data_IF_328966076537
#
_entry.id   IF_328966076537
#
_cell.length_a   1.000
_cell.length_b   1.000
_cell.length_c   1.000
_cell.angle_alpha   90.00
_cell.angle_beta   90.00
_cell.angle_gamma   90.00
#
_symmetry.space_group_name_H-M   'P 1'
#
loop_
_entity.id
_entity.type
_entity.pdbx_description
1 polymer ?
#
# COMPACT_ATOMS: atom_id res chain seq x y z
N UNK A 1 1.92 -16.63 -1.93
CA UNK A 1 1.45 -16.25 -2.76
C UNK A 1 1.56 -16.35 -4.62
N UNK A 2 2.70 -16.78 -4.41
CA UNK A 2 3.24 -17.21 -6.02
C UNK A 2 2.70 -18.56 -6.38
N UNK A 3 2.68 -19.59 -5.30
CA UNK A 3 2.29 -20.86 -5.26
C UNK A 3 0.36 -20.51 -5.48
N UNK A 4 -0.01 -20.15 -5.29
CA UNK A 4 -1.73 -19.94 -5.40
C UNK A 4 -2.16 -18.88 -5.62
N UNK A 5 -1.55 -17.91 -6.58
CA UNK A 5 -1.89 -16.58 -7.11
C UNK A 5 -3.35 -16.25 -7.03
N UNK A 6 -4.34 -17.05 -7.79
CA UNK A 6 -5.93 -17.13 -7.65
C UNK A 6 -6.29 -17.29 -6.51
N UNK A 7 -6.00 -18.00 -5.47
CA UNK A 7 -7.03 -17.93 -4.13
C UNK A 7 -6.83 -16.57 -3.65
N UNK A 8 -7.89 -15.61 -4.00
CA UNK A 8 -7.65 -14.17 -3.14
C UNK A 8 -7.60 -14.16 -1.89
N UNK A 9 -8.84 -14.82 -0.91
CA UNK A 9 -8.74 -15.69 0.50
C UNK A 9 -7.41 -15.69 0.94
N UNK A 10 -6.20 -16.12 0.38
CA UNK A 10 -5.22 -16.97 1.08
C UNK A 10 -4.08 -15.43 0.44
N UNK A 11 -4.44 -14.78 -0.82
CA UNK A 11 -3.44 -13.74 -0.64
C UNK A 11 -3.69 -12.79 0.00
N UNK A 12 -5.13 -11.96 -0.01
CA UNK A 12 -5.22 -11.25 1.53
C UNK A 12 -4.80 -11.54 2.80
N UNK A 13 -4.75 -12.51 3.04
CA UNK A 13 -4.19 -13.44 4.23
C UNK A 13 -3.15 -13.68 4.51
N UNK A 14 -2.09 -13.27 3.36
CA UNK A 14 -0.89 -13.34 3.28
C UNK A 14 -0.40 -12.02 2.97
N UNK A 15 -0.97 -10.90 2.56
CA UNK A 15 -0.85 -9.59 3.07
C UNK A 15 -0.94 -9.46 3.94
N UNK A 16 -1.86 -9.83 5.26
CA UNK A 16 -2.15 -8.97 6.26
C UNK A 16 -0.83 -9.84 7.31
N UNK A 17 -0.77 -11.14 7.31
CA UNK A 17 0.55 -11.98 7.78
C UNK A 17 1.73 -11.26 7.53
N UNK A 18 2.02 -10.62 5.87
CA UNK A 18 3.12 -9.80 5.90
C UNK A 18 3.39 -8.28 6.78
N UNK A 19 1.93 -7.88 6.78
CA UNK A 19 1.81 -6.63 7.22
C UNK A 19 3.02 -6.64 8.77
N UNK A 20 1.70 -7.70 9.62
CA UNK A 20 2.11 -7.44 10.78
C UNK A 20 3.42 -8.17 10.98
N UNK A 21 4.13 -9.39 10.07
CA UNK A 21 5.73 -9.56 10.11
C UNK A 21 6.33 -8.60 10.15
N UNK A 22 6.21 -7.89 8.72
CA UNK A 22 7.15 -6.47 8.72
C UNK A 22 7.02 -5.51 9.69
N UNK A 23 5.68 -5.36 10.33
CA UNK A 23 6.05 -4.52 11.84
C UNK A 23 6.33 -4.91 12.90
N UNK A 24 7.09 -6.20 13.12
CA UNK A 24 7.45 -6.85 14.71
C UNK A 24 8.94 -6.15 14.26
N UNK A 25 9.69 -6.17 12.94
CA UNK A 25 11.25 -5.79 13.11
C UNK A 25 11.29 -5.09 11.81
N UNK A 26 12.45 -4.36 11.62
CA UNK A 26 13.08 -3.99 10.17
C UNK A 26 13.97 -4.92 9.55
N UNK A 27 14.33 -5.97 10.03
CA UNK A 27 15.00 -6.91 9.59
C UNK A 27 14.29 -7.69 8.44
N UNK A 28 12.81 -7.73 9.50
CA UNK A 28 11.75 -8.61 8.35
C UNK A 28 11.89 -7.94 6.76
N UNK A 29 11.57 -6.28 7.11
CA UNK A 29 11.20 -5.84 5.87
C UNK A 29 12.74 -6.20 5.06
N UNK A 30 13.57 -6.12 4.84
CA UNK A 30 15.23 -6.36 3.70
C UNK A 30 14.60 -7.91 4.07
N UNK A 31 14.20 -8.60 5.07
CA UNK A 31 14.00 -10.15 3.90
C UNK A 31 12.75 -10.20 2.96
N UNK A 32 11.91 -9.46 3.00
CA UNK A 32 10.63 -9.82 2.41
C UNK A 32 11.12 -8.43 1.32
N UNK A 33 12.13 -7.62 0.66
CA UNK A 33 12.63 -7.46 -0.23
C UNK A 33 13.66 -8.30 -1.00
N UNK A 34 14.45 -8.56 -0.09
CA UNK A 34 15.39 -9.38 -0.67
C UNK A 34 14.97 -10.52 -1.03
N UNK A 35 13.93 -11.45 -0.76
CA UNK A 35 13.02 -12.32 -1.68
C UNK A 35 12.59 -11.95 -2.81
N UNK A 36 12.14 -10.88 -3.12
CA UNK A 36 11.05 -10.49 -4.28
C UNK A 36 9.70 -10.19 -3.64
N UNK A 37 9.71 -10.10 -2.56
CA UNK A 37 8.28 -9.92 -1.88
C UNK A 37 7.38 -8.46 -2.23
N UNK A 38 8.27 -7.81 -2.87
CA UNK A 38 8.01 -6.67 -3.24
C UNK A 38 6.72 -6.76 -4.28
N UNK A 39 7.42 -7.34 -5.19
CA UNK A 39 6.30 -7.96 -6.24
C UNK A 39 5.15 -8.63 -5.98
N UNK A 40 5.42 -9.65 -5.23
CA UNK A 40 4.29 -10.27 -4.49
C UNK A 40 3.02 -9.31 -4.08
N UNK A 41 3.31 -8.68 -2.91
CA UNK A 41 2.66 -7.98 -2.73
C UNK A 41 2.23 -7.04 -3.53
N UNK A 42 2.66 -6.63 -4.72
CA UNK A 42 1.86 -5.27 -5.72
C UNK A 42 0.71 -6.73 -6.21
N UNK A 43 1.65 -7.37 -6.96
CA UNK A 43 0.23 -8.29 -7.68
C UNK A 43 -0.69 -9.08 -6.56
N UNK A 44 -0.53 -9.11 -5.43
CA UNK A 44 -1.80 -9.49 -4.29
C UNK A 44 -2.86 -8.05 -4.38
N UNK A 45 -2.33 -7.15 -4.47
CA UNK A 45 -3.03 -5.78 -4.53
C UNK A 45 -3.78 -5.65 -5.48
N UNK A 46 -3.14 -6.03 -6.92
CA UNK A 46 -4.11 -5.77 -8.23
C UNK A 46 -4.83 -6.87 -8.12
N UNK A 47 -4.60 -7.70 -7.68
CA UNK A 47 -5.77 -9.15 -7.70
C UNK A 47 -6.71 -8.67 -6.80
N UNK A 48 -6.83 -8.03 -5.53
CA UNK A 48 -7.38 -7.56 -4.93
C UNK A 48 -7.99 -5.74 -5.08
N UNK A 49 -8.08 -5.40 -5.91
CA UNK A 49 -8.38 -4.12 -6.31
C UNK A 49 -9.41 -3.14 -5.14
N UNK A 50 -10.26 -4.06 -4.93
CA UNK A 50 -11.41 -3.20 -4.04
C UNK A 50 -11.38 -4.23 -2.12
N UNK A 51 -10.79 -4.47 -2.39
CA UNK A 51 -10.11 -5.21 -0.77
C UNK A 51 -9.23 -4.07 -0.20
N UNK A 52 -10.51 -3.34 0.71
CA UNK A 52 -9.93 -2.53 1.49
C UNK A 52 -8.51 -3.06 2.43
N UNK A 53 -9.18 -4.61 3.46
CA UNK A 53 -7.60 -4.63 4.27
C UNK A 53 -6.35 -5.11 3.64
N UNK A 54 -6.88 -5.64 2.15
CA UNK A 54 -5.60 -5.92 1.56
C UNK A 54 -4.88 -4.78 0.90
N UNK A 55 -5.35 -3.90 0.17
CA UNK A 55 -4.91 -2.72 0.14
C UNK A 55 -3.95 -1.98 0.98
N UNK A 56 -4.45 -1.53 2.09
CA UNK A 56 -4.07 -1.23 3.65
C UNK A 56 -2.74 -2.01 4.41
N UNK A 57 -2.66 -3.19 4.29
CA UNK A 57 -2.06 -4.61 4.27
C UNK A 57 -0.70 -4.30 3.51
N UNK A 58 -1.07 -4.28 2.73
CA UNK A 58 0.29 -4.38 1.35
C UNK A 58 1.02 -2.35 1.28
N UNK A 59 -0.02 -1.39 1.47
CA UNK A 59 0.41 -0.02 1.85
C UNK A 59 1.53 -0.05 2.89
N UNK A 60 0.74 -0.48 4.27
CA UNK A 60 1.69 -0.35 5.12
C UNK A 60 2.80 -1.34 5.12
N UNK A 61 2.99 -2.60 4.57
CA UNK A 61 4.38 -3.09 4.29
C UNK A 61 5.58 -1.30 3.34
N UNK A 62 4.88 -1.48 1.87
CA UNK A 62 5.80 -0.68 1.10
C UNK A 62 5.53 0.99 1.51
N UNK A 63 5.15 1.91 2.63
CA UNK A 63 5.25 2.66 3.31
C UNK A 63 7.01 2.81 4.12
N UNK A 64 7.33 1.42 3.95
CA UNK A 64 8.58 1.52 4.83
C UNK A 64 10.18 2.29 3.88
N UNK A 65 10.60 2.64 4.74
CA UNK A 65 11.72 3.84 3.21
C UNK A 65 12.50 2.91 2.85
N UNK A 66 12.41 1.74 3.50
CA UNK A 66 14.14 0.95 3.01
C UNK A 66 13.17 0.17 1.26
N UNK A 67 11.63 0.58 1.01
CA UNK A 67 11.18 -0.42 0.13
C UNK A 67 11.54 0.72 -1.03
N UNK A 68 12.23 0.95 -2.38
CA UNK A 68 12.17 1.45 -3.44
C UNK A 68 10.64 1.29 -4.83
N UNK A 69 10.53 2.24 -5.30
CA UNK A 69 9.63 2.17 -6.44
C UNK A 69 8.39 1.78 -5.90
N UNK A 70 7.86 1.57 -4.98
CA UNK A 70 6.24 1.27 -4.53
C UNK A 70 5.38 2.73 -4.85
N UNK A 71 6.17 4.03 -5.51
CA UNK A 71 5.36 5.09 -5.73
C UNK A 71 4.22 4.85 -6.25
N UNK A 72 3.93 4.08 -7.74
CA UNK A 72 2.81 3.98 -8.62
C UNK A 72 1.78 3.40 -7.88
N UNK A 73 1.98 2.69 -7.00
CA UNK A 73 1.31 1.90 -6.32
C UNK A 73 0.25 2.11 -5.28
N UNK A 74 0.93 3.55 -4.68
CA UNK A 74 0.73 4.03 -3.58
C UNK A 74 -0.29 4.95 -4.04
N UNK A 75 -0.16 5.75 -5.18
CA UNK A 75 -1.32 6.51 -5.90
C UNK A 75 -2.11 6.14 -6.43
N UNK A 76 -1.90 4.79 -7.37
CA UNK A 76 -3.03 3.90 -7.77
C UNK A 76 -4.13 3.91 -6.43
N UNK A 77 -3.73 3.19 -5.44
CA UNK A 77 -4.56 2.78 -4.16
C UNK A 77 -5.06 4.66 -3.42
N UNK A 78 -4.37 5.22 -4.13
CA UNK A 78 -4.96 6.35 -3.46
C UNK A 78 -5.98 7.10 -4.01
N UNK A 79 -5.94 7.23 -5.48
CA UNK A 79 -6.84 7.27 -5.88
C UNK A 79 -7.83 6.09 -5.94
N UNK A 80 -8.01 5.00 -6.03
CA UNK A 80 -8.96 4.17 -6.09
C UNK A 80 -9.73 4.13 -5.04
N UNK A 81 -9.28 4.53 -3.59
CA UNK A 81 -10.06 4.67 -2.28
C UNK A 81 -10.40 6.21 -1.73
N UNK A 82 -10.51 6.92 -2.86
CA UNK A 82 -10.83 8.14 -2.20
C UNK A 82 -11.45 8.77 -0.85
N UNK A 83 -12.34 7.53 -0.56
CA UNK A 83 -13.61 8.00 0.70
C UNK A 83 -12.92 6.76 1.91
N UNK A 84 -12.15 6.32 1.84
CA UNK A 84 -11.66 5.67 2.97
C UNK A 84 -10.61 6.11 3.40
N UNK A 85 -10.83 6.38 4.48
CA UNK A 85 -9.75 7.34 5.48
C UNK A 85 -8.42 6.66 5.63
N UNK A 86 -8.73 5.08 5.67
CA UNK A 86 -7.30 4.53 6.13
C UNK A 86 -6.77 4.23 5.31
N UNK A 87 -7.24 3.86 4.44
CA UNK A 87 -6.42 3.61 2.52
C UNK A 87 -5.64 5.03 2.61
N UNK A 88 -6.29 5.98 2.79
CA UNK A 88 -6.04 7.33 1.79
C UNK A 88 -4.61 7.72 3.63
N UNK A 89 -4.54 7.41 4.58
CA UNK A 89 -3.43 7.71 5.59
C UNK A 89 -2.23 6.95 4.97
N UNK A 90 -2.68 5.42 4.88
CA UNK A 90 -1.59 4.57 4.09
C UNK A 90 -1.07 5.01 2.96
N UNK A 91 -1.63 5.03 2.27
CA UNK A 91 -0.82 5.58 0.99
C UNK A 91 -0.14 7.01 0.93
N UNK A 92 -1.11 8.24 1.44
CA UNK A 92 -0.28 9.53 1.52
C UNK A 92 0.97 8.95 2.35
N UNK A 93 1.25 8.22 3.55
CA UNK A 93 2.54 8.14 4.19
C UNK A 93 3.34 7.36 3.36
N UNK A 94 3.01 6.37 2.76
CA UNK A 94 4.02 5.59 1.78
C UNK A 94 4.89 6.64 1.19
N UNK A 95 3.22 7.72 0.62
CA UNK A 95 4.35 8.56 -0.68
C UNK A 95 5.13 9.64 -0.02
N UNK A 96 4.94 10.31 1.28
CA UNK A 96 5.40 10.94 1.77
C UNK A 96 7.17 10.22 2.38
N UNK A 97 6.82 9.08 2.63
CA UNK A 97 8.24 8.63 3.19
C UNK A 97 9.06 8.25 1.65
N UNK A 98 8.61 8.13 0.85
CA UNK A 98 9.39 7.94 -0.59
C UNK A 98 10.09 9.09 -1.74
N UNK A 99 9.23 10.36 -0.59
CA UNK A 99 9.39 11.73 -1.54
C UNK A 99 9.63 12.39 -0.02
N UNK A 100 11.07 12.60 0.41
CA UNK A 100 11.13 13.60 1.59
C UNK A 100 11.33 14.99 1.10
N UNK A 101 10.31 15.58 1.40
CA UNK A 101 10.84 17.10 1.04
C UNK A 101 9.35 17.66 -0.14
N UNK A 102 8.47 16.78 -0.72
CA UNK A 102 7.07 17.31 -0.94
C UNK A 102 5.91 17.33 -0.24
N UNK A 103 5.49 18.22 0.29
CA UNK A 103 4.17 18.14 1.27
C UNK A 103 3.25 18.61 -0.06
N UNK A 104 2.55 17.17 -0.27
CA UNK A 104 1.12 16.56 -0.92
C UNK A 104 0.00 17.50 0.20
N UNK A 105 -0.53 18.89 -0.33
CA UNK A 105 -1.48 19.70 0.58
C UNK A 105 -2.38 18.76 0.08
N UNK A 106 -4.14 18.67 0.97
CA UNK A 106 -4.74 17.94 0.46
C UNK A 106 -5.76 19.03 -0.13
N UNK A 107 -5.80 18.75 -1.53
CA UNK A 107 -7.05 19.35 -2.40
C UNK A 107 -8.32 19.12 -1.68
N UNK A 108 -8.85 20.18 -1.30
CA UNK A 108 -9.92 20.19 -0.55
C UNK A 108 -10.95 20.28 -1.82
N UNK A 109 -12.34 19.47 -1.59
CA UNK A 109 -12.98 19.45 -2.88
C UNK A 109 -13.89 20.88 -2.97
N UNK A 110 -13.34 20.78 -4.31
CA UNK A 110 -13.92 22.43 -5.25
C UNK A 110 -15.64 22.63 -4.70
N UNK A 111 -15.72 23.13 -3.54
CA UNK A 111 -16.79 24.33 -3.27
C UNK A 111 -17.31 24.57 -4.42
N UNK A 112 -18.48 23.85 -5.28
CA UNK A 112 -19.36 24.49 -6.30
C UNK A 112 -20.21 25.65 -5.57
N UNK A 113 -19.38 26.77 -5.82
CA UNK A 113 -20.18 28.42 -5.60
C UNK A 113 -21.26 28.96 -6.85
N UNK A 114 -22.13 28.47 -6.51
CA UNK A 114 -23.36 29.08 -7.24
C UNK A 114 -23.58 30.31 -7.41
N UNK A 115 -22.99 31.11 -8.55
CA UNK A 115 -23.66 32.59 -8.83
C UNK A 115 -24.72 32.58 -10.06
#
# INVERSE_FOLDING_TARGET
MKRFPNTLALQRDGLLCLAEYAHQADEHVATITSNGGIISIVDAMAALPDDVPANMAGLSVLAHPKIAGALPVCEKARLRFPADLKVQQHAVQAIQTMLPGESIEPEEPATCALQ
#
